data_IF_735002690650
#
_entry.id   IF_735002690650
#
_cell.length_a   1.000
_cell.length_b   1.000
_cell.length_c   1.000
_cell.angle_alpha   90.00
_cell.angle_beta   90.00
_cell.angle_gamma   90.00
#
_symmetry.space_group_name_H-M   'P 1'
#
loop_
_entity.id
_entity.type
_entity.pdbx_description
1 polymer ?
#
# COMPACT_ATOMS: atom_id res chain seq x y z
N UNK A 1 50.38 -30.67 -15.95
CA UNK A 1 50.83 -30.83 -17.50
C UNK A 1 50.18 -31.90 -18.41
N UNK A 2 49.78 -31.14 -19.37
CA UNK A 2 48.06 -31.07 -20.05
C UNK A 2 48.50 -32.75 -20.60
N UNK A 3 48.27 -33.43 -21.01
CA UNK A 3 47.75 -34.61 -22.41
C UNK A 3 46.44 -34.51 -22.52
N UNK A 4 45.13 -34.23 -23.48
CA UNK A 4 43.73 -34.58 -24.21
C UNK A 4 44.45 -35.56 -25.37
N UNK A 5 43.79 -36.31 -25.07
CA UNK A 5 42.71 -36.92 -26.71
C UNK A 5 42.06 -37.50 -26.42
N UNK A 6 40.20 -37.84 -26.91
CA UNK A 6 39.46 -37.73 -27.89
C UNK A 6 40.22 -39.64 -28.29
N UNK A 7 38.72 -40.18 -28.60
CA UNK A 7 37.71 -40.25 -29.30
C UNK A 7 36.67 -41.50 -29.20
N UNK A 8 35.65 -41.40 -29.22
CA UNK A 8 34.60 -42.46 -29.90
C UNK A 8 34.45 -43.97 -29.55
N UNK A 9 33.42 -44.59 -29.03
CA UNK A 9 32.85 -45.29 -29.84
C UNK A 9 31.45 -45.96 -29.09
N UNK A 10 30.55 -45.92 -30.13
CA UNK A 10 29.26 -45.85 -29.41
C UNK A 10 28.84 -47.54 -28.90
N UNK A 11 28.17 -47.96 -27.74
CA UNK A 11 27.63 -49.55 -28.13
C UNK A 11 27.20 -49.46 -26.51
N UNK A 12 26.20 -50.10 -26.32
CA UNK A 12 24.50 -50.27 -26.74
C UNK A 12 23.98 -50.94 -25.29
N UNK A 13 22.82 -50.92 -25.28
CA UNK A 13 21.19 -51.72 -24.53
C UNK A 13 21.57 -51.32 -23.36
N UNK A 14 20.65 -50.21 -22.70
CA UNK A 14 20.01 -50.98 -21.23
C UNK A 14 18.51 -50.43 -21.39
N UNK A 15 18.26 -51.64 -21.13
CA UNK A 15 16.36 -52.05 -21.05
C UNK A 15 15.85 -50.99 -20.26
N UNK A 16 14.74 -50.57 -20.66
CA UNK A 16 12.95 -49.81 -20.34
C UNK A 16 12.81 -51.11 -18.67
N UNK A 17 13.02 -49.97 -17.41
CA UNK A 17 11.83 -50.81 -16.82
C UNK A 17 10.42 -49.90 -16.53
N UNK A 18 9.79 -50.03 -16.94
CA UNK A 18 8.31 -49.63 -16.61
C UNK A 18 7.56 -49.18 -15.52
N UNK A 19 7.86 -48.50 -14.97
CA UNK A 19 6.89 -48.22 -13.42
C UNK A 19 5.77 -47.63 -13.92
N UNK A 20 4.91 -48.14 -13.32
CA UNK A 20 3.29 -48.07 -12.98
C UNK A 20 2.79 -47.26 -12.38
N UNK A 21 2.69 -45.97 -12.95
CA UNK A 21 2.27 -44.65 -12.22
C UNK A 21 0.27 -45.14 -12.15
N UNK A 22 0.28 -45.23 -11.09
CA UNK A 22 -0.92 -45.23 -10.61
C UNK A 22 -1.54 -43.94 -10.09
N UNK A 23 -2.19 -43.11 -11.08
CA UNK A 23 -3.03 -41.94 -10.73
C UNK A 23 -4.53 -42.40 -10.34
N UNK A 24 -4.33 -41.74 -8.78
CA UNK A 24 -5.45 -41.35 -8.13
C UNK A 24 -6.28 -40.36 -8.44
N UNK A 25 -7.10 -40.63 -9.22
CA UNK A 25 -8.12 -39.49 -9.74
C UNK A 25 -9.06 -39.34 -8.50
N UNK A 26 -9.25 -37.99 -7.86
CA UNK A 26 -10.00 -38.52 -6.91
C UNK A 26 -10.85 -37.37 -7.70
N UNK A 27 -12.07 -37.74 -7.70
CA UNK A 27 -13.51 -36.99 -8.53
C UNK A 27 -14.17 -36.78 -7.07
N UNK A 28 -13.59 -35.04 -6.49
CA UNK A 28 -14.60 -34.26 -5.59
C UNK A 28 -16.10 -34.03 -6.50
N UNK A 29 -16.64 -34.12 -5.97
CA UNK A 29 -17.92 -33.82 -6.69
C UNK A 29 -18.43 -32.43 -5.67
N UNK A 30 -18.45 -31.55 -5.87
CA UNK A 30 -18.77 -30.04 -5.16
C UNK A 30 -20.40 -29.72 -5.39
N UNK A 31 -21.37 -30.03 -4.58
CA UNK A 31 -22.38 -29.57 -5.24
C UNK A 31 -22.41 -27.91 -4.78
N UNK A 32 -22.82 -27.25 -6.04
CA UNK A 32 -23.29 -26.04 -6.09
C UNK A 32 -24.62 -25.41 -5.34
N UNK A 33 -24.77 -24.71 -4.57
CA UNK A 33 -25.74 -24.36 -3.84
C UNK A 33 -26.23 -23.35 -5.01
N UNK A 34 -27.45 -22.68 -5.01
CA UNK A 34 -27.51 -21.33 -6.08
C UNK A 34 -27.82 -20.11 -4.41
N UNK A 35 -26.87 -19.17 -4.54
CA UNK A 35 -26.60 -17.91 -3.74
C UNK A 35 -27.54 -16.77 -4.67
N UNK A 36 -29.33 -16.74 -3.73
CA UNK A 36 -30.08 -15.99 -4.25
C UNK A 36 -29.56 -14.79 -3.97
N UNK A 37 -29.51 -13.37 -5.47
CA UNK A 37 -29.83 -12.28 -5.51
C UNK A 37 -30.78 -11.75 -5.09
N UNK A 38 -31.28 -10.64 -4.42
CA UNK A 38 -32.38 -10.29 -4.53
C UNK A 38 -32.46 -9.19 -4.72
N UNK A 39 -32.91 -8.77 -6.08
CA UNK A 39 -33.00 -7.22 -7.01
C UNK A 39 -33.98 -6.44 -6.09
N UNK A 40 -33.21 -5.56 -5.17
CA UNK A 40 -34.34 -4.11 -4.99
C UNK A 40 -34.32 -2.89 -6.16
N UNK A 41 -34.95 -2.75 -6.56
CA UNK A 41 -35.51 -1.19 -7.59
C UNK A 41 -35.21 -0.19 -7.11
N UNK A 42 -34.52 0.66 -7.30
CA UNK A 42 -35.03 1.94 -7.71
C UNK A 42 -34.20 3.13 -7.05
N UNK A 43 -33.36 3.59 -7.58
CA UNK A 43 -33.07 5.29 -7.21
C UNK A 43 -31.72 5.18 -8.34
N UNK A 44 -32.04 6.29 -9.38
CA UNK A 44 -30.74 6.83 -10.33
C UNK A 44 -30.09 7.68 -9.60
N UNK A 45 -28.66 7.09 -9.91
CA UNK A 45 -27.43 7.72 -9.66
C UNK A 45 -26.31 6.77 -10.52
N UNK A 46 -25.84 7.33 -11.57
CA UNK A 46 -24.85 6.64 -12.01
C UNK A 46 -23.17 6.28 -11.28
N UNK A 47 -23.41 5.85 -10.41
CA UNK A 47 -22.58 5.43 -9.61
C UNK A 47 -21.91 3.51 -9.74
N UNK A 48 -21.10 3.23 -9.75
CA UNK A 48 -20.93 1.65 -10.71
C UNK A 48 -20.08 0.91 -9.66
N UNK A 49 -19.66 1.34 -8.75
CA UNK A 49 -19.30 0.99 -7.17
C UNK A 49 -20.51 0.81 -6.43
N UNK A 50 -20.28 -0.11 -5.51
CA UNK A 50 -21.27 -0.37 -4.16
C UNK A 50 -20.33 0.76 -3.16
N UNK A 51 -20.81 1.50 -2.66
CA UNK A 51 -20.39 2.72 -1.38
C UNK A 51 -20.71 1.34 -0.50
N UNK A 52 -19.54 0.81 0.92
CA UNK A 52 -20.04 0.29 1.64
C UNK A 52 -19.88 1.20 2.81
N UNK A 53 -20.63 1.51 3.66
CA UNK A 53 -20.41 1.57 5.06
C UNK A 53 -19.35 1.04 6.08
N UNK A 54 -19.06 1.22 7.12
CA UNK A 54 -17.47 1.19 7.66
C UNK A 54 -18.12 1.00 9.11
N UNK A 55 -19.59 1.85 9.63
CA UNK A 55 -20.44 1.44 10.97
C UNK A 55 -20.79 -0.48 11.03
N UNK A 56 -20.63 -0.73 12.06
CA UNK A 56 -21.26 -1.66 12.77
C UNK A 56 -22.35 -2.42 11.89
N UNK A 57 -22.62 -3.57 11.46
CA UNK A 57 -23.75 -4.24 11.27
C UNK A 57 -24.13 -3.97 9.83
N UNK A 58 -23.27 -3.72 8.92
CA UNK A 58 -23.57 -2.69 7.33
C UNK A 58 -22.67 -3.86 6.48
N UNK A 59 -23.28 -3.80 4.97
CA UNK A 59 -21.89 -4.57 4.22
C UNK A 59 -20.82 -4.85 4.74
N UNK A 60 -20.09 -3.64 4.60
CA UNK A 60 -18.46 -3.68 5.03
C UNK A 60 -18.47 -4.96 6.51
N UNK A 61 -18.87 -4.80 7.26
CA UNK A 61 -19.06 -5.68 8.81
C UNK A 61 -19.32 -7.11 8.21
N UNK A 62 -19.87 -7.79 7.35
CA UNK A 62 -20.78 -8.92 7.24
C UNK A 62 -19.51 -9.42 5.80
N UNK A 63 -18.55 -7.81 5.01
CA UNK A 63 -17.63 -8.83 4.40
C UNK A 63 -16.50 -9.31 5.05
N UNK A 64 -15.89 -8.79 6.66
CA UNK A 64 -14.96 -8.75 7.15
C UNK A 64 -14.74 -9.94 8.18
N UNK A 65 -16.12 -9.97 8.84
CA UNK A 65 -17.08 -11.29 9.13
C UNK A 65 -17.12 -12.65 8.60
N UNK A 66 -16.96 -12.88 7.35
CA UNK A 66 -16.80 -13.99 6.52
C UNK A 66 -15.52 -14.34 5.91
N UNK A 67 -15.03 -13.29 5.89
CA UNK A 67 -13.02 -13.64 5.37
C UNK A 67 -12.72 -14.02 5.72
N UNK A 68 -11.82 -15.02 5.70
CA UNK A 68 -10.77 -16.25 6.43
C UNK A 68 -9.42 -15.62 6.43
N UNK A 69 -9.39 -15.01 5.34
CA UNK A 69 -8.05 -13.98 5.06
C UNK A 69 -8.17 -13.01 4.47
N UNK A 70 -7.50 -11.75 5.41
CA UNK A 70 -7.83 -10.31 4.87
C UNK A 70 -6.45 -9.62 4.69
N UNK A 71 -6.12 -9.43 3.65
CA UNK A 71 -4.72 -8.80 2.58
C UNK A 71 -4.97 -7.13 2.91
N UNK A 72 -4.26 -6.32 3.64
CA UNK A 72 -4.59 -4.91 3.50
C UNK A 72 -3.38 -4.35 2.80
N UNK A 73 -3.55 -3.64 2.06
CA UNK A 73 -2.26 -3.13 0.72
C UNK A 73 -2.81 -1.76 0.95
N UNK A 74 -1.14 -1.21 1.10
CA UNK A 74 -1.30 0.62 1.04
C UNK A 74 -0.14 1.14 0.14
N UNK A 75 0.01 2.09 -0.44
CA UNK A 75 0.70 2.74 -0.82
C UNK A 75 1.80 3.72 0.73
N UNK A 76 3.12 4.32 0.62
CA UNK A 76 3.31 4.52 1.33
C UNK A 76 2.66 6.07 1.42
N UNK A 77 2.60 6.22 3.19
CA UNK A 77 2.01 7.61 3.68
C UNK A 77 0.11 7.23 3.19
N UNK A 78 -0.21 6.06 2.89
CA UNK A 78 -1.55 6.07 3.19
C UNK A 78 -2.05 5.13 4.38
N UNK A 79 -1.60 5.18 5.68
CA UNK A 79 -1.75 5.11 6.88
C UNK A 79 -0.81 3.59 7.18
N UNK A 80 0.24 2.90 6.41
CA UNK A 80 0.88 1.77 6.95
C UNK A 80 1.70 0.73 8.05
N UNK A 81 1.93 2.01 8.68
CA UNK A 81 2.32 2.28 9.91
C UNK A 81 1.49 1.61 11.10
N UNK A 82 0.66 2.59 10.65
CA UNK A 82 -0.60 2.15 12.03
C UNK A 82 -1.15 1.24 11.32
N UNK A 83 -1.22 1.05 10.45
CA UNK A 83 -2.50 -0.49 9.89
C UNK A 83 -1.34 -1.83 10.47
N UNK A 84 0.20 -1.66 10.10
CA UNK A 84 1.18 -2.74 10.30
C UNK A 84 0.98 -2.80 12.06
N UNK A 85 1.12 -1.85 12.66
CA UNK A 85 1.04 -1.81 14.56
C UNK A 85 -0.24 -2.73 14.88
N UNK A 86 -1.32 -2.53 14.10
CA UNK A 86 -2.36 -2.54 14.33
C UNK A 86 -2.32 -4.22 13.93
N UNK A 87 -1.96 -4.63 13.30
CA UNK A 87 -1.92 -6.51 12.81
C UNK A 87 -1.14 -7.03 13.64
N UNK A 88 -0.34 -5.89 13.96
CA UNK A 88 1.00 -7.03 14.79
C UNK A 88 0.27 -7.31 16.41
N UNK A 89 -0.48 -6.18 17.14
CA UNK A 89 -1.17 -6.52 18.28
C UNK A 89 -2.08 -7.46 18.21
N UNK A 90 -3.37 -7.37 16.92
CA UNK A 90 -4.62 -7.99 16.92
C UNK A 90 -4.08 -9.46 16.93
N UNK A 91 -2.97 -9.80 15.88
CA UNK A 91 -2.93 -11.32 15.44
C UNK A 91 -1.79 -11.82 17.01
N UNK A 92 -1.02 -10.93 17.37
CA UNK A 92 -0.32 -11.00 18.77
C UNK A 92 1.02 -11.77 17.94
N UNK A 93 1.44 -11.85 17.04
CA UNK A 93 2.65 -11.90 16.29
C UNK A 93 2.75 -11.27 14.87
N UNK A 94 4.11 -11.36 15.50
CA UNK A 94 5.27 -10.46 14.41
C UNK A 94 4.97 -11.02 13.34
N UNK A 95 4.50 -10.13 12.27
CA UNK A 95 4.85 -10.86 10.36
C UNK A 95 5.90 -9.72 10.62
N UNK A 96 6.75 -9.49 9.00
CA UNK A 96 8.10 -9.51 8.68
C UNK A 96 7.16 -7.96 7.81
N UNK A 97 8.17 -6.63 7.90
CA UNK A 97 7.03 -5.38 7.48
C UNK A 97 7.09 -5.82 6.13
N UNK A 98 5.83 -5.36 4.94
CA UNK A 98 5.96 -5.51 3.86
C UNK A 98 6.10 -6.75 3.27
N UNK A 99 5.52 -8.40 3.69
CA UNK A 99 5.98 -9.59 3.61
C UNK A 99 4.95 -9.68 1.98
N UNK A 100 4.45 -9.10 2.00
CA UNK A 100 3.20 -9.18 0.65
C UNK A 100 4.79 -8.90 -0.48
N UNK A 101 5.39 -7.98 -0.41
CA UNK A 101 6.65 -7.23 -1.15
C UNK A 101 7.87 -8.20 -1.30
N UNK A 102 8.32 -9.49 -0.41
CA UNK A 102 9.29 -10.38 -0.51
C UNK A 102 8.81 -11.79 -0.84
N UNK A 103 9.88 -12.26 -1.89
CA UNK A 103 9.00 -13.53 -2.63
C UNK A 103 9.50 -15.01 -1.77
N UNK A 104 10.31 -14.43 -0.42
CA UNK A 104 11.07 -15.86 0.10
C UNK A 104 10.02 -15.96 1.59
N UNK A 105 9.40 -14.83 2.10
CA UNK A 105 8.85 -14.88 3.46
C UNK A 105 8.13 -15.87 3.43
N UNK A 106 6.88 -15.72 2.24
CA UNK A 106 5.76 -16.19 2.19
C UNK A 106 6.07 -17.53 2.43
N UNK A 107 7.03 -18.69 2.46
CA UNK A 107 7.17 -19.80 2.34
C UNK A 107 7.47 -19.94 3.85
N UNK A 108 8.29 -19.08 4.34
CA UNK A 108 8.66 -19.11 5.88
C UNK A 108 7.12 -19.31 6.69
N UNK A 109 6.59 -18.05 6.12
CA UNK A 109 5.82 -18.04 6.44
C UNK A 109 4.50 -19.16 6.85
N UNK A 110 4.08 -19.64 5.77
CA UNK A 110 3.22 -21.11 5.57
C UNK A 110 3.90 -22.19 6.04
N UNK A 111 5.08 -22.38 6.52
CA UNK A 111 5.41 -23.32 7.17
C UNK A 111 5.73 -23.43 8.75
N UNK A 112 5.90 -22.20 9.45
CA UNK A 112 6.34 -21.82 10.52
C UNK A 112 5.30 -22.23 11.52
N UNK A 113 4.06 -22.61 11.56
CA UNK A 113 3.10 -22.28 11.62
C UNK A 113 1.45 -22.76 11.18
N UNK A 114 1.09 -24.29 11.80
CA UNK A 114 0.15 -24.26 11.33
C UNK A 114 -1.45 -23.43 11.39
N UNK A 115 -1.47 -22.09 12.08
CA UNK A 115 -2.38 -21.26 11.80
C UNK A 115 -1.85 -19.98 11.36
N UNK A 116 -2.08 -19.68 9.49
CA UNK A 116 -2.21 -18.52 9.49
C UNK A 116 -2.99 -17.38 10.56
N UNK A 117 -2.08 -15.79 10.11
CA UNK A 117 -2.55 -14.64 10.45
C UNK A 117 -3.75 -14.54 10.21
N UNK A 118 -4.78 -14.02 10.27
CA UNK A 118 -6.29 -13.82 9.73
C UNK A 118 -6.29 -12.17 9.01
N UNK A 119 -5.55 -11.52 9.22
CA UNK A 119 -5.33 -10.09 8.76
C UNK A 119 -3.43 -9.85 8.45
N UNK A 120 -3.09 -9.77 7.66
CA UNK A 120 -1.99 -9.00 6.94
C UNK A 120 -2.06 -7.99 5.88
N UNK A 121 -1.12 -7.01 6.80
CA UNK A 121 -1.03 -5.77 6.62
C UNK A 121 0.47 -5.18 5.53
N UNK A 122 0.23 -4.96 4.82
CA UNK A 122 1.86 -4.65 4.03
C UNK A 122 1.83 -3.41 2.80
N UNK A 123 2.58 -2.71 2.79
CA UNK A 123 2.99 -1.50 1.78
C UNK A 123 3.61 -2.66 0.20
N UNK A 124 3.10 -1.85 -0.66
CA UNK A 124 3.05 -2.23 -2.13
C UNK A 124 3.69 -1.20 -2.57
N UNK A 125 5.12 -1.72 -3.61
CA UNK A 125 5.73 -0.67 -4.23
C UNK A 125 5.59 -1.05 -5.46
N UNK A 126 4.94 -2.42 -5.92
CA UNK A 126 5.52 -2.76 -7.39
C UNK A 126 4.58 -3.55 -7.72
N UNK A 127 3.55 -2.71 -8.94
CA UNK A 127 2.54 -3.63 -9.44
C UNK A 127 2.45 -5.22 -9.40
N UNK A 128 3.75 -5.68 -9.96
CA UNK A 128 3.75 -7.43 -9.95
C UNK A 128 3.37 -7.79 -8.54
N UNK A 129 3.52 -7.28 -7.40
CA UNK A 129 3.26 -7.82 -5.94
C UNK A 129 1.60 -7.46 -5.71
N UNK A 130 1.36 -6.33 -6.06
CA UNK A 130 -0.43 -6.61 -6.39
C UNK A 130 -0.77 -7.30 -7.37
N UNK A 131 -0.27 -7.81 -8.45
CA UNK A 131 -0.91 -8.28 -9.61
C UNK A 131 -0.62 -9.81 -8.71
N UNK A 132 0.06 -10.27 -8.03
CA UNK A 132 0.07 -12.04 -7.32
C UNK A 132 -1.29 -11.53 -6.61
N UNK A 133 -1.48 -10.83 -5.52
CA UNK A 133 -2.68 -11.20 -4.89
C UNK A 133 -3.92 -11.09 -5.77
N UNK A 134 -4.35 -10.43 -6.82
CA UNK A 134 -5.39 -10.65 -7.77
C UNK A 134 -5.87 -11.30 -8.10
N UNK A 135 -4.44 -11.46 -8.83
CA UNK A 135 -4.29 -13.27 -9.73
C UNK A 135 -4.57 -14.47 -9.07
N UNK A 136 -4.90 -14.16 -8.20
CA UNK A 136 -5.22 -15.93 -7.20
C UNK A 136 -5.28 -15.49 -5.77
N UNK A 137 -6.99 -15.10 -6.29
CA UNK A 137 -8.46 -14.38 -5.00
C UNK A 137 -8.40 -15.95 -4.64
N UNK A 138 -8.69 -16.41 -3.74
CA UNK A 138 -9.90 -17.50 -3.11
C UNK A 138 -10.89 -16.93 -2.47
N UNK A 139 -11.94 -17.23 -2.94
CA UNK A 139 -13.40 -16.98 -2.12
C UNK A 139 -13.82 -16.47 -0.49
N UNK A 140 -12.60 -16.56 -0.04
CA UNK A 140 -12.52 -16.82 1.04
C UNK A 140 -12.02 -15.93 1.92
N UNK A 141 -11.30 -15.07 0.51
CA UNK A 141 -9.93 -13.85 0.98
C UNK A 141 -11.11 -12.25 0.67
N UNK A 142 -10.96 -11.40 1.27
CA UNK A 142 -11.03 -10.01 1.13
C UNK A 142 -9.47 -9.30 1.09
N UNK A 143 -9.57 -8.38 -0.07
CA UNK A 143 -8.69 -7.56 -0.08
C UNK A 143 -9.24 -6.08 0.07
N UNK A 144 -8.31 -5.54 0.80
CA UNK A 144 -8.83 -4.52 1.03
C UNK A 144 -7.32 -3.35 0.70
N UNK A 145 -7.60 -2.28 -0.45
CA UNK A 145 -6.36 -1.62 -0.55
C UNK A 145 -6.76 -0.19 -0.36
N UNK A 146 -6.10 0.04 0.53
CA UNK A 146 -6.13 1.83 1.11
C UNK A 146 -5.77 2.78 0.34
N UNK A 147 -6.05 3.69 -0.36
CA UNK A 147 -5.92 4.90 -1.49
C UNK A 147 -5.72 5.97 -0.75
N UNK A 148 -4.56 6.11 -1.26
CA UNK A 148 -4.71 7.95 -1.00
C UNK A 148 -3.87 8.68 -2.59
N UNK A 149 -4.96 9.73 -2.37
CA UNK A 149 -4.64 10.35 -4.03
C UNK A 149 -3.37 10.90 -4.22
N UNK A 150 -2.45 11.05 -5.20
CA UNK A 150 -1.30 11.21 -5.35
C UNK A 150 -0.90 12.53 -4.74
N UNK A 151 -1.08 13.73 -5.01
CA UNK A 151 -0.94 14.77 -4.81
C UNK A 151 -0.69 14.95 -2.76
N UNK A 152 -1.91 14.49 -2.19
CA UNK A 152 -1.70 14.19 -0.78
C UNK A 152 -0.88 13.53 -0.48
N UNK A 153 -0.71 12.60 -1.15
CA UNK A 153 0.52 11.77 -0.72
C UNK A 153 1.68 12.22 -0.81
N UNK A 154 2.11 12.90 -1.78
CA UNK A 154 3.17 13.41 -1.97
C UNK A 154 3.15 14.67 -1.20
N UNK A 155 2.57 15.79 -0.77
CA UNK A 155 2.51 16.23 0.28
C UNK A 155 2.91 16.15 1.82
N UNK A 156 2.03 14.77 2.18
CA UNK A 156 2.27 13.99 3.02
C UNK A 156 3.60 13.41 3.65
N UNK A 157 4.52 12.90 2.16
CA UNK A 157 5.62 12.67 2.38
C UNK A 157 6.64 13.71 2.34
N UNK A 158 6.37 15.14 1.57
CA UNK A 158 7.22 16.10 2.14
C UNK A 158 7.28 17.11 3.64
N UNK A 159 6.14 16.87 4.32
CA UNK A 159 6.13 17.18 5.33
C UNK A 159 7.11 16.30 6.72
N UNK A 160 6.77 14.91 5.99
CA UNK A 160 7.25 14.00 6.98
C UNK A 160 9.18 14.21 6.52
N UNK A 161 9.77 14.00 5.44
CA UNK A 161 10.88 14.52 5.21
C UNK A 161 10.93 15.66 5.62
N UNK A 162 10.30 16.99 5.99
CA UNK A 162 10.94 18.38 6.24
C UNK A 162 11.25 17.81 7.97
N UNK A 163 10.36 17.19 8.38
CA UNK A 163 9.68 16.83 10.17
C UNK A 163 11.58 16.48 10.27
N UNK A 164 11.44 14.93 9.20
CA UNK A 164 13.27 14.42 9.66
C UNK A 164 14.17 15.25 9.25
N UNK A 165 14.26 16.02 9.03
CA UNK A 165 15.63 16.98 8.97
C UNK A 165 15.68 17.86 9.76
N UNK A 166 14.35 18.27 10.12
CA UNK A 166 13.93 19.27 11.04
C UNK A 166 14.14 19.02 12.63
N UNK A 167 13.99 18.13 12.96
CA UNK A 167 14.05 16.91 14.46
C UNK A 167 15.22 16.10 14.10
N UNK A 168 16.19 16.18 13.52
CA UNK A 168 17.49 16.16 13.31
C UNK A 168 18.28 16.84 14.50
N UNK A 169 18.75 16.32 15.01
CA UNK A 169 19.90 16.49 16.63
C UNK A 169 21.49 16.31 16.74
N UNK A 170 21.83 15.69 15.19
CA UNK A 170 23.12 15.70 15.31
C UNK A 170 24.01 14.67 16.03
N UNK A 171 23.08 13.74 16.78
CA UNK A 171 23.23 12.43 17.62
C UNK A 171 22.51 10.98 17.16
N UNK A 172 22.78 10.29 16.43
CA UNK A 172 22.77 8.62 16.41
C UNK A 172 23.80 7.81 15.55
N UNK A 173 24.09 6.72 15.99
CA UNK A 173 24.78 5.63 15.65
C UNK A 173 25.33 5.37 14.03
N UNK A 174 26.34 5.01 14.48
CA UNK A 174 27.16 4.01 13.11
C UNK A 174 26.49 3.09 12.53
N UNK A 175 24.91 2.80 12.27
CA UNK A 175 24.24 2.33 11.25
C UNK A 175 23.75 2.85 9.95
N UNK A 176 24.26 4.33 9.70
CA UNK A 176 22.94 4.66 8.80
C UNK A 176 23.67 5.70 8.14
N UNK A 177 24.07 5.34 6.88
CA UNK A 177 25.49 5.93 5.89
C UNK A 177 24.92 6.88 4.83
N UNK A 178 23.23 7.27 5.23
CA UNK A 178 22.75 7.71 4.30
C UNK A 178 21.94 9.19 5.43
N UNK A 179 22.66 9.24 6.75
CA UNK A 179 22.34 10.56 7.88
C UNK A 179 23.36 11.70 7.46
N UNK A 180 24.76 11.37 7.26
CA UNK A 180 25.85 11.66 7.38
C UNK A 180 25.97 13.22 6.27
N UNK A 181 25.39 12.52 5.00
CA UNK A 181 24.81 13.45 4.19
C UNK A 181 24.03 14.64 3.57
N UNK A 182 23.04 14.22 4.90
CA UNK A 182 21.83 15.09 5.29
C UNK A 182 22.70 16.74 6.14
N UNK A 183 23.63 16.54 7.27
CA UNK A 183 23.79 16.95 7.93
C UNK A 183 25.10 18.03 7.34
N UNK A 184 25.73 17.82 5.88
CA UNK A 184 26.55 18.44 5.66
C UNK A 184 25.60 19.61 4.46
N UNK A 185 24.74 19.03 3.99
CA UNK A 185 23.81 19.40 3.07
C UNK A 185 22.87 20.56 3.28
N UNK A 186 22.60 20.43 4.58
CA UNK A 186 21.54 21.27 4.97
C UNK A 186 21.91 22.46 6.18
N UNK A 187 21.50 23.95 5.73
CA UNK A 187 22.23 25.09 6.49
C UNK A 187 20.53 25.29 7.52
N UNK A 188 20.30 23.92 7.69
CA UNK A 188 19.00 23.96 8.86
C UNK A 188 19.21 25.44 10.29
N UNK A 189 18.50 26.26 10.06
CA UNK A 189 18.31 27.19 11.13
C UNK A 189 17.08 27.28 12.12
N UNK A 190 17.29 26.96 12.85
CA UNK A 190 16.24 26.27 13.82
C UNK A 190 15.89 27.11 15.22
N UNK A 191 14.72 28.05 15.35
CA UNK A 191 14.94 28.24 16.36
C UNK A 191 13.38 27.09 17.97
N UNK A 192 12.97 27.41 18.60
CA UNK A 192 11.64 26.81 19.55
C UNK A 192 10.54 26.61 18.63
N UNK A 193 10.11 27.55 17.71
CA UNK A 193 9.02 27.47 17.21
C UNK A 193 9.31 27.09 15.63
N UNK A 194 10.19 27.20 14.88
CA UNK A 194 10.56 27.55 13.32
C UNK A 194 11.62 26.50 13.34
N UNK A 195 11.81 25.92 12.47
CA UNK A 195 12.72 25.37 11.50
C UNK A 195 12.88 26.00 10.19
N UNK A 196 13.86 26.40 9.61
CA UNK A 196 14.28 27.29 8.35
C UNK A 196 14.91 26.48 7.18
N UNK A 197 14.42 25.57 6.36
CA UNK A 197 15.31 25.21 5.63
C UNK A 197 15.95 25.75 4.47
N UNK A 198 17.13 25.71 3.64
CA UNK A 198 17.17 26.17 2.21
C UNK A 198 16.03 25.43 1.32
N UNK A 199 15.41 26.49 0.22
CA UNK A 199 14.41 25.74 -0.63
C UNK A 199 15.01 24.50 -1.79
N UNK A 200 16.56 25.00 -2.04
CA UNK A 200 17.09 24.12 -3.51
C UNK A 200 17.48 22.64 -2.23
N UNK A 201 18.31 22.85 -1.50
CA UNK A 201 18.85 21.64 -0.90
C UNK A 201 17.33 20.85 -0.28
N UNK A 202 15.84 21.48 -0.14
CA UNK A 202 15.05 20.80 0.35
C UNK A 202 14.84 20.09 -0.11
N UNK A 203 14.60 20.62 -1.97
CA UNK A 203 13.87 19.87 -3.57
C UNK A 203 14.68 18.92 -3.55
N UNK A 204 16.06 19.40 -3.44
CA UNK A 204 17.22 17.93 -3.79
C UNK A 204 16.92 16.74 -3.08
N UNK A 205 16.62 16.56 -1.36
CA UNK A 205 16.61 16.00 -1.01
C UNK A 205 15.19 15.05 -1.16
N UNK A 206 14.46 16.15 -1.30
CA UNK A 206 12.68 15.64 -1.60
C UNK A 206 12.95 14.43 -2.92
N UNK A 207 13.62 14.89 -3.88
CA UNK A 207 14.22 14.29 -5.21
C UNK A 207 14.75 12.41 -4.88
N UNK A 208 15.52 12.76 -3.65
CA UNK A 208 16.73 12.02 -3.62
C UNK A 208 15.84 10.76 -2.73
N UNK A 209 14.69 10.81 -2.12
CA UNK A 209 14.25 10.09 -1.06
C UNK A 209 13.04 9.38 -1.43
N UNK A 210 13.16 8.59 -2.99
CA UNK A 210 12.60 7.52 -3.45
C UNK A 210 11.72 6.80 -2.95
N UNK A 211 12.20 6.22 -1.45
CA UNK A 211 11.23 5.61 -0.46
C UNK A 211 10.04 5.98 -0.20
N UNK A 212 9.68 7.33 0.34
CA UNK A 212 9.15 8.25 0.48
C UNK A 212 8.00 8.81 -0.13
N UNK A 213 8.98 9.35 -1.28
CA UNK A 213 8.18 10.53 -1.81
C UNK A 213 8.18 10.04 -3.43
N UNK A 214 9.13 8.93 -3.74
CA UNK A 214 8.90 8.91 -4.89
C UNK A 214 8.44 7.65 -5.67
N UNK A 215 7.67 6.89 -4.56
CA UNK A 215 7.00 5.57 -4.84
C UNK A 215 5.53 6.15 -5.21
N UNK A 216 4.96 6.57 -6.72
CA UNK A 216 3.82 6.77 -6.25
C UNK A 216 2.74 5.64 -6.09
N UNK A 217 1.58 6.03 -5.75
CA UNK A 217 0.03 5.33 -5.52
C UNK A 217 -0.31 4.16 -7.46
N UNK A 218 0.26 5.13 -8.83
CA UNK A 218 -0.16 4.78 -9.76
C UNK A 218 0.96 3.66 -9.78
N UNK A 219 2.15 3.46 -9.14
CA UNK A 219 3.04 2.15 -9.53
C UNK A 219 2.20 1.03 -9.25
N UNK A 220 0.54 0.99 -8.62
CA UNK A 220 -0.03 -0.14 -8.36
C UNK A 220 -1.25 -0.04 -8.96
N UNK A 221 -1.43 0.61 -9.85
CA UNK A 221 -3.02 0.81 -10.69
C UNK A 221 -2.69 1.18 -11.74
N UNK A 222 -2.46 0.25 -12.51
CA UNK A 222 -1.96 0.38 -13.75
C UNK A 222 -3.23 -0.34 -14.35
N UNK A 223 -2.94 -0.10 -15.89
CA UNK A 223 -3.93 -0.41 -17.00
C UNK A 223 -3.97 -2.28 -16.91
N UNK A 224 -2.75 -2.68 -16.37
CA UNK A 224 -2.54 -4.62 -16.02
C UNK A 224 -3.33 -4.94 -14.74
N UNK A 225 -3.71 -4.03 -13.87
CA UNK A 225 -3.72 -4.07 -12.49
C UNK A 225 -5.47 -4.22 -12.75
N UNK A 226 -5.88 -3.54 -13.71
CA UNK A 226 -7.02 -3.13 -14.03
C UNK A 226 -7.71 -3.89 -14.69
N UNK A 227 -6.78 -4.52 -15.61
CA UNK A 227 -7.31 -5.69 -16.32
C UNK A 227 -7.61 -7.21 -15.63
N UNK A 228 -6.41 -7.20 -14.73
CA UNK A 228 -6.55 -8.34 -13.42
C UNK A 228 -7.62 -8.35 -12.77
N UNK A 229 -7.97 -7.00 -12.20
CA UNK A 229 -9.02 -7.21 -11.44
C UNK A 229 -10.52 -7.68 -11.87
N UNK A 230 -10.39 -6.76 -13.11
CA UNK A 230 -12.09 -7.14 -14.11
C UNK A 230 -11.93 -9.05 -14.39
N UNK A 231 -10.71 -9.64 -14.81
CA UNK A 231 -10.83 -10.63 -15.57
C UNK A 231 -10.67 -11.99 -13.92
N UNK A 232 -10.72 -11.75 -12.92
CA UNK A 232 -10.34 -12.30 -11.57
C UNK A 232 -11.58 -12.36 -10.72
N UNK A 233 -11.83 -10.80 -10.57
CA UNK A 233 -13.40 -10.62 -9.72
C UNK A 233 -12.24 -10.94 -8.50
N UNK A 234 -11.94 -10.47 -7.91
CA UNK A 234 -11.39 -10.47 -5.88
C UNK A 234 -12.59 -9.60 -5.53
N UNK A 235 -12.84 -10.01 -4.06
CA UNK A 235 -13.44 -9.77 -3.31
C UNK A 235 -12.57 -8.14 -2.92
N UNK A 236 -12.58 -7.20 -3.52
CA UNK A 236 -11.65 -6.30 -3.79
C UNK A 236 -12.22 -4.54 -2.85
N UNK A 237 -12.04 -3.99 -2.11
CA UNK A 237 -12.77 -2.93 -1.22
C UNK A 237 -11.54 -1.82 -1.50
N UNK A 238 -11.91 -0.81 -2.56
CA UNK A 238 -10.80 0.37 -1.93
C UNK A 238 -11.37 1.38 -0.79
N UNK A 239 -10.58 2.01 0.21
CA UNK A 239 -10.48 2.81 1.48
C UNK A 239 -9.83 3.77 1.33
N UNK A 240 -10.39 4.83 1.56
CA UNK A 240 -9.65 5.99 1.68
C UNK A 240 -8.81 6.71 2.66
N UNK A 241 -7.67 6.72 2.86
CA UNK A 241 -6.73 6.49 3.91
C UNK A 241 -7.15 7.50 5.30
N UNK A 242 -8.12 8.27 5.16
CA UNK A 242 -8.53 9.08 6.64
C UNK A 242 -9.80 8.26 7.19
N UNK A 243 -10.12 6.96 6.81
CA UNK A 243 -11.09 5.78 7.17
C UNK A 243 -10.16 4.64 8.05
N UNK A 244 -8.76 4.63 7.93
CA UNK A 244 -7.73 3.70 8.44
C UNK A 244 -8.44 3.24 9.81
N UNK A 245 -8.26 4.71 10.59
CA UNK A 245 -9.14 4.35 12.23
C UNK A 245 -10.77 3.66 12.51
N UNK A 246 -11.17 4.00 11.62
CA UNK A 246 -12.78 3.42 11.89
C UNK A 246 -12.73 1.80 11.21
N UNK A 247 -11.75 1.39 10.03
CA UNK A 247 -11.39 0.00 9.86
C UNK A 247 -10.90 -0.93 11.09
N UNK A 248 -9.65 -0.20 11.02
CA UNK A 248 -9.14 -1.10 12.69
C UNK A 248 -10.25 -1.02 13.44
N UNK A 249 -10.89 -0.48 13.94
CA UNK A 249 -12.61 -1.07 15.04
C UNK A 249 -13.17 -1.95 14.50
N UNK A 250 -13.73 -2.01 12.75
CA UNK A 250 -14.44 -2.90 12.47
C UNK A 250 -13.46 -4.39 12.21
N UNK A 251 -12.35 -4.12 12.14
CA UNK A 251 -11.47 -5.44 12.35
C UNK A 251 -11.50 -5.87 13.63
N UNK A 252 -11.15 -4.81 14.74
CA UNK A 252 -10.86 -5.40 16.06
C UNK A 252 -12.13 -6.22 16.13
N UNK A 253 -13.54 -5.53 16.42
CA UNK A 253 -14.50 -6.49 16.36
C UNK A 253 -14.58 -8.13 16.13
N UNK A 254 -14.20 -8.45 14.93
CA UNK A 254 -14.22 -9.54 14.97
C UNK A 254 -12.82 -10.51 14.95
N UNK A 255 -11.79 -10.38 15.06
CA UNK A 255 -10.56 -10.42 15.03
C UNK A 255 -10.09 -10.18 16.44
N UNK A 256 -9.90 -9.71 17.05
CA UNK A 256 -9.31 -9.06 18.29
C UNK A 256 -9.77 -7.98 19.31
N UNK A 257 -11.47 -8.65 19.94
CA UNK A 257 -12.02 -7.59 20.38
C UNK A 257 -11.95 -6.86 21.72
N UNK A 258 -10.71 -7.56 22.00
CA UNK A 258 -9.61 -7.02 23.37
C UNK A 258 -9.32 -5.40 23.01
N UNK A 259 -8.99 -5.12 21.91
CA UNK A 259 -8.25 -4.09 21.62
C UNK A 259 -9.10 -3.21 21.10
N UNK A 260 -10.41 -3.09 21.05
CA UNK A 260 -11.14 -2.12 20.98
C UNK A 260 -11.19 -0.95 22.09
N UNK A 261 -10.97 -1.39 23.08
CA UNK A 261 -10.65 0.13 24.28
C UNK A 261 -9.53 0.68 23.69
N UNK A 262 -8.36 -0.03 22.90
CA UNK A 262 -7.26 0.81 23.21
C UNK A 262 -7.19 1.65 21.57
N UNK A 263 -8.36 1.50 20.55
CA UNK A 263 -7.91 1.92 19.22
C UNK A 263 -8.46 3.75 19.07
N UNK A 264 -7.69 3.98 18.46
CA UNK A 264 -6.86 3.79 16.95
C UNK A 264 -5.54 3.40 17.90
N UNK A 265 -4.74 2.06 17.70
CA UNK A 265 -3.03 2.31 18.14
C UNK A 265 -2.34 3.05 17.71
N UNK A 266 -2.63 4.00 16.19
CA UNK A 266 -1.78 4.72 16.32
C UNK A 266 -3.07 5.62 15.13
N UNK A 267 -3.90 6.68 15.72
CA UNK A 267 -4.75 7.74 15.34
C UNK A 267 -3.97 7.83 13.44
N UNK A 268 -4.57 7.84 12.69
CA UNK A 268 -4.23 7.88 11.34
C UNK A 268 -4.77 9.67 10.74
N UNK A 269 -4.43 10.57 11.74
CA UNK A 269 -4.61 12.05 11.52
C UNK A 269 -3.15 12.26 11.05
N UNK A 270 -3.20 13.24 10.36
CA UNK A 270 -1.88 14.46 10.40
C UNK A 270 -2.31 15.12 11.19
N UNK A 271 -1.22 14.68 12.48
CA UNK A 271 -1.40 15.65 13.58
C UNK A 271 -0.90 16.78 13.27
N UNK A 272 -0.89 18.00 13.60
CA UNK A 272 -0.64 19.26 13.42
C UNK A 272 0.72 19.57 13.98
N UNK A 273 1.91 19.30 13.41
CA UNK A 273 3.29 19.42 14.65
C UNK A 273 3.73 20.70 14.91
N UNK A 274 4.05 20.46 15.97
CA UNK A 274 4.51 21.52 17.04
C UNK A 274 5.45 22.68 16.12
N UNK A 275 6.34 21.73 15.12
CA UNK A 275 7.11 22.89 14.89
C UNK A 275 6.87 23.35 12.67
N UNK A 276 6.44 24.46 12.99
CA UNK A 276 6.33 25.37 11.55
C UNK A 276 7.76 25.13 10.69
N UNK A 277 7.86 24.79 9.20
CA UNK A 277 8.71 24.74 8.53
C UNK A 277 8.36 25.58 7.77
N UNK A 278 10.13 26.45 7.25
CA UNK A 278 9.73 27.72 6.68
C UNK A 278 10.60 27.17 5.70
N UNK A 279 10.53 27.84 4.51
CA UNK A 279 11.76 27.44 3.24
C UNK A 279 12.14 28.79 2.90
N UNK A 280 13.37 29.05 3.05
CA UNK A 280 13.96 30.19 2.57
C UNK A 280 14.18 29.81 0.86
N UNK A 281 13.94 31.04 0.17
CA UNK A 281 14.44 31.43 -1.51
C UNK A 281 15.77 31.32 -1.18
N UNK A 282 15.88 31.19 -2.64
CA UNK A 282 16.93 31.20 -3.14
C UNK A 282 17.59 32.92 -3.54
N UNK A 283 19.18 33.28 -3.08
CA UNK A 283 19.51 34.15 -3.32
C UNK A 283 19.18 35.40 -2.49
N UNK A 284 18.46 35.35 -1.25
CA UNK A 284 18.42 36.63 -0.54
C UNK A 284 18.89 35.71 1.11
N UNK A 285 19.48 36.80 1.69
CA UNK A 285 19.99 36.38 3.14
C UNK A 285 18.63 36.87 4.03
N UNK A 286 17.76 37.63 3.76
CA UNK A 286 17.03 38.31 4.37
C UNK A 286 16.11 37.15 4.70
N UNK A 287 16.22 36.86 6.16
CA UNK A 287 14.78 35.70 7.26
C UNK A 287 13.34 36.47 6.52
N UNK A 288 12.85 37.63 6.10
CA UNK A 288 11.79 38.25 5.52
C UNK A 288 11.17 37.33 4.43
N UNK A 289 12.66 36.95 3.25
CA UNK A 289 12.14 35.87 2.18
C UNK A 289 11.87 34.23 2.25
N UNK A 290 11.36 33.89 3.83
CA UNK A 290 10.78 32.58 4.13
C UNK A 290 9.28 32.51 3.82
N UNK A 291 9.39 31.01 3.48
CA UNK A 291 7.77 31.19 2.53
C UNK A 291 7.13 29.89 3.87
N UNK A 292 6.12 29.48 4.52
CA UNK A 292 5.73 28.82 4.85
C UNK A 292 6.07 27.27 4.22
N UNK A 293 5.95 26.30 4.86
CA UNK A 293 5.66 24.84 4.16
C UNK A 293 4.12 24.54 3.66
N UNK A 294 3.34 24.95 4.07
CA UNK A 294 2.01 24.57 3.07
C UNK A 294 1.74 25.92 2.30
N UNK A 295 2.00 26.71 2.41
CA UNK A 295 1.67 27.68 1.70
C UNK A 295 2.95 27.75 0.38
N UNK A 296 3.99 26.97 0.28
CA UNK A 296 4.86 26.40 -0.71
C UNK A 296 3.97 25.33 -1.34
N UNK A 297 3.62 24.32 -0.40
CA UNK A 297 3.29 22.95 -0.81
C UNK A 297 1.76 23.28 -1.58
N UNK A 298 0.78 24.10 -1.64
CA UNK A 298 -0.17 24.74 -2.31
C UNK A 298 0.35 25.09 -3.69
N UNK A 299 1.51 26.12 -3.59
CA UNK A 299 1.94 26.66 -4.74
C UNK A 299 2.69 25.80 -5.76
N UNK A 300 3.50 24.64 -5.36
CA UNK A 300 4.41 24.12 -6.20
C UNK A 300 3.63 22.82 -6.09
N UNK A 301 3.36 21.87 -5.39
CA UNK A 301 2.61 20.83 -5.18
C UNK A 301 2.15 20.32 -6.58
N UNK A 302 1.17 20.59 -7.39
CA UNK A 302 0.72 20.28 -8.56
C UNK A 302 2.21 20.01 -9.47
N UNK A 303 3.13 20.89 -9.53
CA UNK A 303 4.10 20.36 -10.46
C UNK A 303 5.33 19.98 -10.17
N UNK A 304 5.67 20.07 -8.50
CA UNK A 304 6.19 18.38 -8.34
C UNK A 304 6.04 16.79 -8.84
N UNK A 305 4.48 16.60 -9.05
CA UNK A 305 4.41 15.41 -9.60
C UNK A 305 4.98 15.16 -10.72
N UNK A 306 5.19 16.27 -11.67
CA UNK A 306 5.85 16.54 -12.66
C UNK A 306 6.70 16.06 -12.94
N UNK A 307 7.73 17.35 -12.00
CA UNK A 307 9.29 17.41 -12.02
C UNK A 307 9.80 16.36 -11.17
N UNK A 308 9.07 15.40 -10.08
CA UNK A 308 9.58 14.30 -9.86
C UNK A 308 9.55 12.97 -10.69
N UNK A 309 8.50 13.07 -11.51
CA UNK A 309 8.25 12.39 -12.91
C UNK A 309 7.49 11.02 -11.99
N UNK A 310 6.85 11.43 -11.11
CA UNK A 310 6.34 10.98 -10.10
C UNK A 310 4.82 9.69 -10.67
N UNK A 311 4.55 9.82 -12.13
CA UNK A 311 3.19 9.78 -12.85
C UNK A 311 3.91 8.96 -14.16
N UNK A 312 5.23 8.78 -14.46
CA UNK A 312 6.39 8.58 -15.51
C UNK A 312 5.39 7.12 -15.74
N UNK A 313 5.43 6.16 -15.12
CA UNK A 313 4.97 4.49 -15.22
C UNK A 313 3.93 4.45 -14.91
N UNK A 314 2.59 5.78 -14.84
CA UNK A 314 1.23 5.25 -14.56
C UNK A 314 0.65 4.94 -16.06
N UNK A 315 -0.44 4.31 -15.99
CA UNK A 315 -0.90 3.85 -17.20
C UNK A 315 -2.52 3.55 -16.61
N UNK A 316 -3.29 3.67 -17.62
CA UNK A 316 -4.44 3.92 -16.92
C UNK A 316 -4.91 5.27 -15.95
N UNK A 317 -4.84 5.85 -16.16
CA UNK A 317 -4.72 7.19 -15.42
C UNK A 317 -6.45 7.96 -15.37
N UNK A 318 -6.95 7.66 -16.26
CA UNK A 318 -8.05 7.75 -16.41
C UNK A 318 -9.24 6.90 -15.67
N UNK A 319 -8.99 5.77 -15.85
CA UNK A 319 -10.17 4.72 -14.75
C UNK A 319 -9.26 5.10 -13.06
N UNK A 320 -8.01 5.81 -13.30
CA UNK A 320 -7.60 5.67 -11.56
C UNK A 320 -8.90 7.17 -11.13
N UNK A 321 -8.72 8.05 -11.87
CA UNK A 321 -9.21 8.85 -11.42
C UNK A 321 -11.05 9.03 -11.55
N UNK A 322 -11.70 7.96 -12.50
CA UNK A 322 -12.81 7.67 -12.37
C UNK A 322 -12.72 6.81 -11.00
N UNK A 323 -12.09 6.08 -10.49
CA UNK A 323 -12.33 5.26 -9.12
C UNK A 323 -12.13 6.23 -8.11
N UNK A 324 -11.05 7.00 -8.41
CA UNK A 324 -10.91 7.96 -6.90
C UNK A 324 -12.19 9.17 -6.64
N UNK A 325 -12.91 9.12 -8.29
CA UNK A 325 -14.19 10.29 -7.86
C UNK A 325 -15.10 9.60 -7.10
N UNK A 326 -15.26 7.76 -7.99
CA UNK A 326 -16.53 6.98 -7.11
C UNK A 326 -16.21 7.16 -5.82
N UNK A 327 -14.56 6.41 -5.69
CA UNK A 327 -14.44 6.36 -3.93
C UNK A 327 -14.91 7.77 -3.04
N UNK A 328 -14.45 8.37 -3.47
CA UNK A 328 -14.47 10.29 -2.78
C UNK A 328 -16.17 10.39 -2.19
N UNK A 329 -16.61 9.95 -3.29
CA UNK A 329 -18.73 10.67 -3.75
C UNK A 329 -19.17 9.37 -2.63
N UNK A 330 -18.30 8.18 -1.92
CA UNK A 330 -19.08 7.62 -1.02
C UNK A 330 -18.94 7.92 0.44
N UNK A 331 -19.92 8.36 0.93
CA UNK A 331 -20.06 8.68 2.47
C UNK A 331 -19.05 8.50 3.47
N UNK A 332 -18.98 6.87 3.11
CA UNK A 332 -17.52 6.56 4.38
C UNK A 332 -16.49 6.19 3.17
N UNK A 333 -16.43 7.03 2.30
CA UNK A 333 -15.56 7.12 1.17
C UNK A 333 -14.77 5.52 1.06
N UNK A 334 -15.80 4.43 1.27
CA UNK A 334 -15.20 2.94 1.07
C UNK A 334 -16.17 2.75 -0.23
N UNK A 335 -15.02 1.96 -0.92
CA UNK A 335 -15.84 1.69 -2.35
C UNK A 335 -15.37 -0.13 -2.96
N UNK A 336 -16.52 -0.82 -3.17
CA UNK A 336 -16.72 -2.30 -3.38
C UNK A 336 -16.08 -2.12 -4.94
N UNK A 337 -15.24 -3.00 -5.16
CA UNK A 337 -14.71 -2.71 -6.68
C UNK A 337 -15.24 -4.16 -7.69
N UNK A 338 -15.93 -3.89 -8.95
CA UNK A 338 -16.82 -5.44 -9.70
C UNK A 338 -15.83 -5.21 -10.66
N UNK A 339 -16.11 -6.12 -11.35
CA UNK A 339 -15.46 -5.91 -12.61
C UNK A 339 -16.23 -5.14 -13.85
N UNK A 340 -17.73 -4.74 -13.59
CA UNK A 340 -18.85 -4.29 -14.02
C UNK A 340 -18.64 -2.35 -13.40
N UNK A 341 -17.81 -2.18 -12.52
CA UNK A 341 -17.50 -1.26 -12.13
C UNK A 341 -16.14 -0.60 -12.66
N UNK A 342 -15.28 -1.58 -13.43
CA UNK A 342 -14.24 -1.62 -14.06
C UNK A 342 -14.26 -1.18 -15.65
N UNK A 343 -15.29 -1.83 -16.27
CA UNK A 343 -16.21 -1.66 -17.14
C UNK A 343 -16.53 -0.16 -17.88
N UNK A 344 -16.99 0.23 -16.61
CA UNK A 344 -17.36 1.65 -16.98
C UNK A 344 -16.24 2.65 -16.57
N UNK A 345 -15.11 2.75 -15.73
CA UNK A 345 -13.78 3.45 -15.52
C UNK A 345 -13.20 3.77 -16.86
#
# INVERSE_FOLDING_TARGET
>A
MMMITKLSHFNSAWKLAAGTIVALLVSVQIKDAPVGFVDTNGSSSDSSGQCLDLDSNQDMDSLVANARQIFITMPAKAGGTSMKDFTKLCMKRAVHGNILSREGLWKDYLVDSLHVQSIIASHLYREADFLRLVNSPSRETLMIHIHREESSRVASAVKHVSVKICEFRGKYSSHQKQTVAVATKFNVRKNNTHCILDEESFVNEIAANSAEVGISTHCLLTCQSYKAIQENAPQLVFLHYKQVDKLQKLLAKHHCPELLAELPIRANMAEDKSLKVLLHKKGTDEARNSVDLEEWLHAKGPSMEWTLKLRRDASCQAKTFHMEDELFACPDETLRVTSASIDRW
#
